data_IF_695613329374
#
_entry.id   IF_695613329374
#
_cell.length_a   1.000
_cell.length_b   1.000
_cell.length_c   1.000
_cell.angle_alpha   90.00
_cell.angle_beta   90.00
_cell.angle_gamma   90.00
#
_symmetry.space_group_name_H-M   'P 1'
#
loop_
_entity.id
_entity.type
_entity.pdbx_description
1 polymer ?
#
# COMPACT_ATOMS: atom_id res chain seq x y z
N UNK A 1 -1.89 8.25 -16.36
CA UNK A 1 -2.08 9.92 -15.62
C UNK A 1 -1.34 9.32 -14.72
N UNK A 2 -0.59 9.81 -14.47
CA UNK A 2 0.65 9.67 -13.15
C UNK A 2 -0.16 10.38 -11.68
N UNK A 3 -0.91 10.19 -11.32
CA UNK A 3 -1.66 10.57 -9.98
C UNK A 3 -0.44 10.87 -8.83
N UNK A 4 0.36 12.45 -8.64
CA UNK A 4 1.01 12.92 -7.99
C UNK A 4 0.55 13.10 -7.06
N UNK A 5 0.18 12.17 -5.75
CA UNK A 5 0.40 12.33 -4.59
C UNK A 5 0.48 13.44 -3.94
N UNK A 6 -0.39 14.03 -2.91
CA UNK A 6 -0.15 15.77 -2.56
C UNK A 6 1.33 15.01 -1.43
N UNK A 7 1.95 16.24 -1.80
CA UNK A 7 3.56 16.38 -0.74
C UNK A 7 2.74 16.47 0.41
N UNK A 8 3.21 16.09 1.32
CA UNK A 8 2.95 16.68 2.93
C UNK A 8 3.59 17.28 3.13
N UNK A 9 3.87 18.29 4.17
CA UNK A 9 4.41 18.63 5.04
C UNK A 9 3.90 18.23 6.94
N UNK A 10 5.30 17.81 7.78
CA UNK A 10 4.80 17.54 8.61
C UNK A 10 4.60 18.51 9.48
N UNK A 11 5.02 19.87 9.53
CA UNK A 11 5.19 21.08 10.05
C UNK A 11 4.38 22.07 9.09
N UNK A 12 3.10 22.60 9.11
CA UNK A 12 2.91 23.31 8.35
C UNK A 12 3.07 24.62 8.77
N UNK A 13 3.94 25.33 9.75
CA UNK A 13 4.03 26.13 10.31
C UNK A 13 5.49 27.09 9.95
N UNK A 14 5.84 27.67 9.23
CA UNK A 14 6.82 28.93 8.63
C UNK A 14 6.92 29.25 7.27
N UNK A 15 7.65 29.92 6.66
CA UNK A 15 7.79 30.46 5.64
C UNK A 15 8.47 29.24 4.69
N UNK A 16 9.33 28.17 5.44
CA UNK A 16 10.18 27.08 4.63
C UNK A 16 9.96 25.86 5.66
N UNK A 17 9.77 24.95 4.93
CA UNK A 17 9.81 23.27 4.96
C UNK A 17 11.24 23.47 6.52
N UNK A 18 11.48 24.01 7.46
CA UNK A 18 12.41 24.23 8.54
C UNK A 18 11.35 24.07 9.60
N UNK A 19 11.30 22.64 10.65
CA UNK A 19 10.62 22.83 12.18
C UNK A 19 11.77 22.32 12.80
N UNK A 20 11.24 21.83 13.47
CA UNK A 20 12.32 21.33 14.88
C UNK A 20 12.88 19.87 14.05
N UNK A 21 13.10 19.56 13.09
CA UNK A 21 13.92 18.59 12.21
C UNK A 21 15.27 19.35 12.07
N UNK A 22 15.46 21.08 11.64
CA UNK A 22 16.29 21.64 11.48
C UNK A 22 16.85 22.08 12.25
N UNK A 23 16.21 22.65 13.35
CA UNK A 23 16.69 22.75 14.94
C UNK A 23 17.27 21.74 15.29
N UNK A 24 17.03 20.56 15.35
CA UNK A 24 17.86 19.46 16.01
C UNK A 24 19.05 19.09 15.21
N UNK A 25 18.87 19.37 13.98
CA UNK A 25 20.42 19.29 13.14
C UNK A 25 21.14 20.32 13.19
N UNK A 26 21.07 21.77 13.55
CA UNK A 26 21.27 22.74 13.77
C UNK A 26 22.41 22.19 15.22
N UNK A 27 21.73 21.79 16.07
CA UNK A 27 22.50 21.61 17.82
C UNK A 27 23.94 20.67 17.58
N UNK A 28 23.54 19.52 16.67
CA UNK A 28 24.08 18.29 16.28
C UNK A 28 25.08 18.35 15.80
N UNK A 29 24.95 18.90 14.39
CA UNK A 29 25.95 19.39 13.37
C UNK A 29 27.19 20.28 13.34
N UNK A 30 28.35 19.79 13.22
CA UNK A 30 29.16 20.45 12.76
C UNK A 30 28.86 21.30 11.24
N UNK A 31 29.11 23.11 10.94
CA UNK A 31 28.62 23.95 10.40
C UNK A 31 28.67 23.30 8.35
N UNK A 32 29.68 22.49 8.67
CA UNK A 32 30.02 21.88 7.67
C UNK A 32 28.91 20.88 7.25
N UNK A 33 28.92 19.73 8.23
CA UNK A 33 27.96 18.81 8.20
C UNK A 33 26.19 19.55 7.77
N UNK A 34 26.08 20.43 8.76
CA UNK A 34 24.69 21.23 8.34
C UNK A 34 24.26 21.83 7.07
N UNK A 35 25.35 22.45 6.78
CA UNK A 35 25.45 22.66 4.98
C UNK A 35 25.19 21.49 3.99
N UNK A 36 25.78 20.30 4.76
CA UNK A 36 25.40 19.18 3.53
C UNK A 36 24.30 18.82 3.80
N UNK A 37 23.70 18.56 5.00
CA UNK A 37 22.31 18.32 5.59
C UNK A 37 21.16 19.35 4.79
N UNK A 38 21.51 20.80 4.45
CA UNK A 38 20.68 21.71 3.48
C UNK A 38 20.69 21.37 2.19
N UNK A 39 21.69 20.73 1.99
CA UNK A 39 21.76 20.60 0.17
C UNK A 39 20.95 19.45 0.28
N UNK A 40 21.13 18.33 0.95
CA UNK A 40 20.44 16.70 0.85
C UNK A 40 18.68 17.09 0.98
N UNK A 41 18.15 18.40 1.95
CA UNK A 41 16.95 18.88 1.97
C UNK A 41 16.47 19.38 0.64
N UNK A 42 16.91 20.05 0.10
CA UNK A 42 17.02 21.47 -1.26
C UNK A 42 17.02 19.74 -2.53
N UNK A 43 17.14 19.09 -2.33
CA UNK A 43 17.64 18.36 -3.92
C UNK A 43 17.51 16.95 -3.55
N UNK A 44 17.24 16.10 -2.16
CA UNK A 44 16.58 14.86 -2.34
C UNK A 44 15.06 14.88 -2.53
N UNK A 45 14.59 13.82 -3.30
CA UNK A 45 13.09 13.33 -3.60
C UNK A 45 12.84 13.55 -2.59
N UNK A 46 11.29 14.23 -2.54
CA UNK A 46 10.22 14.77 -1.47
C UNK A 46 9.73 13.87 -1.03
N UNK A 47 8.91 12.45 -1.43
CA UNK A 47 8.22 11.98 -1.22
C UNK A 47 9.27 10.37 -0.59
N UNK A 48 10.39 10.69 -0.49
CA UNK A 48 11.22 9.63 -0.36
C UNK A 48 12.73 10.32 0.47
N UNK A 49 13.35 11.43 0.53
CA UNK A 49 14.02 11.39 1.03
C UNK A 49 15.44 11.28 0.54
N UNK A 50 15.70 10.59 -0.58
CA UNK A 50 17.10 9.75 -0.98
C UNK A 50 17.36 11.18 -2.40
N UNK A 51 18.43 11.25 -1.95
CA UNK A 51 19.29 11.57 -3.15
C UNK A 51 20.03 10.54 -4.04
N UNK A 52 20.20 10.41 -5.23
CA UNK A 52 21.37 9.35 -5.52
C UNK A 52 22.20 10.47 -6.24
N UNK A 53 23.60 10.34 -6.26
CA UNK A 53 25.00 11.18 -6.65
C UNK A 53 25.91 10.27 -6.35
N UNK A 54 27.44 10.98 -6.62
CA UNK A 54 28.52 10.67 -6.13
C UNK A 54 29.18 11.51 -5.07
N UNK A 55 30.29 11.20 -3.97
CA UNK A 55 30.88 11.95 -2.99
C UNK A 55 31.87 12.85 -4.20
N UNK A 56 32.32 12.83 -5.45
CA UNK A 56 32.41 14.07 -6.07
C UNK A 56 31.52 15.07 -6.32
N UNK A 57 30.38 14.57 -6.76
CA UNK A 57 29.20 15.66 -6.94
C UNK A 57 28.78 16.88 -5.95
N UNK A 58 29.25 15.69 -4.58
CA UNK A 58 28.78 16.20 -3.16
C UNK A 58 29.84 17.73 -3.42
N UNK A 59 31.03 17.01 -3.09
CA UNK A 59 32.34 17.95 -3.11
C UNK A 59 32.30 19.08 -3.95
N UNK A 60 31.72 18.89 -5.22
CA UNK A 60 31.89 19.84 -6.33
C UNK A 60 30.43 21.06 -6.12
N UNK A 61 29.14 20.42 -5.93
CA UNK A 61 28.41 21.39 -5.35
C UNK A 61 28.27 21.83 -4.07
N UNK A 62 29.14 21.36 -3.13
CA UNK A 62 29.00 22.05 -2.05
C UNK A 62 30.45 23.02 -1.74
N UNK A 63 31.32 23.15 -2.79
CA UNK A 63 32.68 23.58 -2.81
C UNK A 63 33.26 23.46 -1.53
N UNK A 64 33.44 21.81 -1.31
CA UNK A 64 34.25 21.34 -0.38
C UNK A 64 35.45 20.41 -0.78
N UNK A 65 36.45 20.05 0.16
CA UNK A 65 36.96 18.52 -0.32
C UNK A 65 36.36 17.36 0.01
N UNK A 66 37.19 16.28 -1.03
CA UNK A 66 36.92 15.28 -0.77
C UNK A 66 36.46 14.69 0.77
N UNK A 67 37.86 14.77 0.93
CA UNK A 67 37.73 13.97 2.53
C UNK A 67 36.84 15.10 3.85
N UNK A 68 36.56 16.50 3.38
CA UNK A 68 35.31 17.00 4.25
C UNK A 68 34.07 15.82 4.12
N UNK A 69 33.68 16.18 3.07
CA UNK A 69 32.33 15.52 2.74
C UNK A 69 32.57 14.22 3.08
N UNK A 70 33.14 13.71 3.30
CA UNK A 70 33.40 12.11 4.01
C UNK A 70 33.43 12.14 5.51
N UNK A 71 33.99 13.08 6.13
CA UNK A 71 33.92 13.28 7.32
C UNK A 71 31.98 13.90 7.66
N UNK A 72 31.76 14.95 6.97
CA UNK A 72 31.13 15.49 7.32
C UNK A 72 29.27 14.08 7.11
N UNK A 73 29.22 13.02 6.25
CA UNK A 73 28.57 11.85 5.89
C UNK A 73 28.84 10.97 7.36
N UNK A 74 29.85 11.04 7.44
CA UNK A 74 30.20 10.05 8.20
C UNK A 74 29.54 10.47 9.98
N UNK A 75 29.41 12.03 10.16
CA UNK A 75 29.39 12.47 11.31
C UNK A 75 27.60 12.64 10.92
N UNK A 76 27.05 12.88 10.06
CA UNK A 76 25.34 12.90 10.14
C UNK A 76 25.09 11.10 9.83
N UNK A 77 25.62 10.11 9.73
CA UNK A 77 25.34 8.77 10.32
C UNK A 77 25.42 8.76 11.40
N UNK A 78 26.57 8.89 12.51
CA UNK A 78 26.69 8.54 13.79
C UNK A 78 25.60 9.51 13.80
N UNK A 79 24.98 10.26 13.80
CA UNK A 79 23.88 11.61 14.60
C UNK A 79 22.83 10.69 14.25
N UNK A 80 22.72 9.80 13.38
CA UNK A 80 21.35 8.86 12.90
C UNK A 80 20.25 10.15 11.44
N UNK A 81 21.25 10.92 11.29
CA UNK A 81 20.43 12.29 10.31
C UNK A 81 20.24 11.38 8.99
N UNK A 82 21.39 10.70 8.57
CA UNK A 82 20.99 10.01 7.46
C UNK A 82 22.05 8.37 7.27
N UNK A 83 21.48 7.69 6.30
CA UNK A 83 22.19 6.35 5.66
C UNK A 83 22.86 6.84 4.30
N UNK A 84 24.15 7.08 4.26
CA UNK A 84 24.67 6.63 3.00
C UNK A 84 25.18 5.08 2.31
N UNK A 85 24.94 4.87 1.32
CA UNK A 85 25.60 4.08 0.62
C UNK A 85 26.18 4.08 -1.14
N UNK A 86 27.53 4.27 -0.75
CA UNK A 86 28.35 4.73 -1.99
C UNK A 86 28.95 3.48 -2.15
N UNK A 87 29.40 3.17 -3.60
CA UNK A 87 30.12 2.21 -4.26
C UNK A 87 31.68 2.31 -3.40
N UNK A 88 32.37 1.30 -3.49
CA UNK A 88 34.28 1.82 -2.98
C UNK A 88 34.62 2.97 -4.42
N UNK A 89 34.24 2.81 -5.36
CA UNK A 89 34.79 3.96 -6.55
C UNK A 89 34.28 5.20 -6.25
N UNK A 90 34.99 6.31 -5.85
CA UNK A 90 34.87 7.90 -6.02
C UNK A 90 33.83 8.22 -6.44
N UNK A 91 33.73 7.82 -7.95
CA UNK A 91 33.10 8.15 -9.33
C UNK A 91 31.98 7.44 -9.03
N UNK A 92 31.83 5.97 -8.35
CA UNK A 92 30.23 5.46 -7.95
C UNK A 92 29.08 5.95 -7.98
N UNK A 93 28.49 6.10 -8.53
CA UNK A 93 26.85 6.50 -8.30
C UNK A 93 26.84 5.46 -6.50
N UNK A 94 26.22 6.58 -6.02
CA UNK A 94 25.31 5.99 -4.19
C UNK A 94 24.16 7.00 -4.37
N UNK A 95 23.56 6.68 -3.02
CA UNK A 95 22.67 7.41 -2.85
C UNK A 95 22.95 8.17 -1.06
N UNK A 96 22.33 8.74 -1.12
CA UNK A 96 22.31 9.56 0.77
C UNK A 96 20.51 9.21 0.59
N UNK A 97 20.04 8.26 1.81
CA UNK A 97 18.91 8.61 2.57
C UNK A 97 18.91 9.19 3.61
N UNK A 98 18.08 10.27 3.86
CA UNK A 98 17.66 11.29 4.87
C UNK A 98 16.64 10.54 5.85
N UNK A 99 16.78 10.45 7.22
CA UNK A 99 16.24 9.56 7.94
C UNK A 99 14.80 10.03 8.38
N UNK A 100 13.97 9.67 8.75
CA UNK A 100 12.63 10.23 9.08
C UNK A 100 11.92 11.43 9.92
N UNK A 101 13.27 11.18 11.25
CA UNK A 101 12.85 12.51 12.54
C UNK A 101 13.58 13.74 11.63
N UNK A 102 14.40 13.34 10.69
CA UNK A 102 14.66 14.48 10.22
C UNK A 102 14.47 15.22 8.46
N UNK A 103 13.41 14.77 7.92
CA UNK A 103 13.02 14.81 6.85
C UNK A 103 11.72 15.48 6.91
N UNK A 104 11.70 16.93 6.28
CA UNK A 104 10.35 17.99 6.57
C UNK A 104 9.32 17.27 6.02
N UNK A 105 9.16 16.34 4.72
CA UNK A 105 8.08 15.98 4.30
C UNK A 105 7.55 14.38 5.31
N UNK A 106 6.35 14.29 4.71
CA UNK A 106 6.19 12.55 5.25
C UNK A 106 6.51 11.94 3.91
N UNK A 107 7.06 11.06 4.24
CA UNK A 107 7.74 10.02 3.28
C UNK A 107 6.30 9.40 2.52
N UNK A 108 6.65 8.57 1.64
CA UNK A 108 5.45 7.81 0.94
C UNK A 108 5.28 6.48 1.36
N UNK A 109 4.74 6.53 2.53
CA UNK A 109 4.02 5.32 3.36
C UNK A 109 2.32 5.57 2.87
N UNK A 110 2.12 7.03 2.24
CA UNK A 110 0.94 7.05 1.60
C UNK A 110 1.09 6.40 -0.22
N UNK A 111 1.83 6.22 -0.55
CA UNK A 111 1.98 5.40 -1.63
C UNK A 111 2.12 3.68 -1.45
N UNK A 112 2.81 3.26 -0.53
CA UNK A 112 2.68 2.01 -0.06
C UNK A 112 1.78 1.56 0.41
N UNK A 113 0.67 2.44 1.00
CA UNK A 113 -0.31 2.08 1.86
C UNK A 113 -1.94 1.78 0.67
N UNK A 114 -1.36 2.74 -0.36
CA UNK A 114 -2.51 2.74 -1.68
C UNK A 114 -1.81 1.79 -2.18
N UNK A 115 -1.07 1.33 -2.56
CA UNK A 115 -0.19 0.11 -3.29
C UNK A 115 -0.81 -1.08 -2.67
N UNK A 116 -1.10 -1.50 -1.51
CA UNK A 116 -0.99 -2.29 -0.72
C UNK A 116 -3.01 -2.19 -0.50
N UNK A 117 -3.60 -1.41 -0.67
CA UNK A 117 -5.16 -1.16 -0.64
C UNK A 117 -5.60 -1.37 -2.06
N UNK A 118 -4.79 -1.04 -3.25
CA UNK A 118 -5.11 -1.69 -4.82
C UNK A 118 -4.81 -3.12 -4.85
N UNK A 119 -4.27 -3.58 -4.31
CA UNK A 119 -3.39 -5.16 -4.29
C UNK A 119 -4.43 -5.95 -3.30
N UNK A 120 -4.81 -5.19 -2.28
CA UNK A 120 -5.89 -5.69 -1.76
C UNK A 120 -7.42 -5.63 -2.20
N UNK A 121 -7.72 -4.39 -3.55
CA UNK A 121 -9.45 -4.50 -4.08
C UNK A 121 -8.24 -5.60 -5.22
N UNK A 122 -7.49 -5.66 -5.78
CA UNK A 122 -7.11 -6.05 -6.95
C UNK A 122 -8.05 -8.07 -6.50
N UNK A 123 -6.94 -8.34 -5.28
CA UNK A 123 -7.29 -9.92 -4.82
C UNK A 123 -9.08 -9.99 -4.69
N UNK A 124 -9.73 -9.11 -4.00
CA UNK A 124 -10.93 -9.29 -3.86
C UNK A 124 -11.54 -9.47 -5.09
N UNK A 125 -11.64 -8.60 -6.10
CA UNK A 125 -11.93 -8.90 -7.22
C UNK A 125 -11.76 -10.29 -8.19
N UNK A 126 -10.47 -10.81 -7.72
CA UNK A 126 -9.71 -12.10 -8.29
C UNK A 126 -11.05 -13.27 -7.66
N UNK A 127 -11.40 -13.16 -6.29
CA UNK A 127 -12.14 -14.17 -5.61
C UNK A 127 -13.23 -14.16 -5.84
N UNK A 128 -13.81 -13.10 -6.26
CA UNK A 128 -15.45 -12.63 -7.10
C UNK A 128 -15.96 -13.67 -8.12
N UNK A 129 -14.54 -12.99 -9.08
CA UNK A 129 -14.13 -13.69 -10.48
C UNK A 129 -14.36 -14.62 -10.61
N UNK A 130 -13.32 -15.57 -9.47
CA UNK A 130 -13.49 -17.38 -9.53
C UNK A 130 -14.83 -18.00 -8.81
N UNK A 131 -16.36 -17.12 -9.05
CA UNK A 131 -17.55 -17.58 -8.80
C UNK A 131 -18.27 -17.52 -9.35
N UNK A 132 -18.78 -18.42 -9.99
CA UNK A 132 -20.08 -19.06 -11.11
C UNK A 132 -21.01 -17.88 -10.95
N UNK A 133 -21.78 -17.86 -9.05
CA UNK A 133 -22.54 -17.03 -8.91
C UNK A 133 -22.57 -15.68 -8.93
N UNK A 134 -21.62 -15.11 -9.44
CA UNK A 134 -21.09 -14.18 -9.07
C UNK A 134 -21.12 -13.37 -10.57
N UNK A 135 -21.54 -12.27 -10.91
CA UNK A 135 -22.05 -11.33 -12.30
C UNK A 135 -21.19 -10.63 -12.72
N UNK A 136 -19.86 -10.10 -11.81
CA UNK A 136 -18.85 -9.18 -11.87
C UNK A 136 -18.22 -9.35 -12.80
N UNK A 137 -17.74 -8.34 -13.87
CA UNK A 137 -16.81 -8.45 -14.93
C UNK A 137 -15.94 -7.29 -14.03
N UNK A 138 -16.01 -6.33 -13.43
CA UNK A 138 -15.51 -5.54 -12.97
C UNK A 138 -16.00 -5.14 -11.29
N UNK A 139 -15.32 -4.51 -10.36
CA UNK A 139 -15.80 -3.65 -9.51
C UNK A 139 -16.36 -2.38 -10.09
N UNK A 140 -17.45 -2.14 -9.54
CA UNK A 140 -17.80 -0.76 -9.61
C UNK A 140 -17.27 0.42 -8.92
N UNK A 141 -17.19 1.74 -8.99
CA UNK A 141 -16.65 3.09 -7.92
C UNK A 141 -16.90 2.40 -6.62
N UNK A 142 -18.67 2.35 -6.37
CA UNK A 142 -18.70 2.06 -5.03
C UNK A 142 -18.47 1.30 -4.49
N UNK A 143 -17.96 -0.08 -5.02
CA UNK A 143 -17.39 -1.70 -4.50
C UNK A 143 -16.03 -1.03 -4.37
N UNK A 144 -15.21 -0.90 -5.50
CA UNK A 144 -13.53 -0.01 -5.11
C UNK A 144 -13.67 1.09 -3.56
N UNK A 145 -14.52 1.70 -3.73
CA UNK A 145 -15.09 2.45 -2.18
C UNK A 145 -14.94 2.09 -1.22
N UNK A 146 -15.72 0.88 -1.15
CA UNK A 146 -15.94 -0.34 -0.41
C UNK A 146 -14.99 -1.12 0.43
N UNK A 147 -14.38 -1.80 -0.72
CA UNK A 147 -13.23 -2.59 -0.60
C UNK A 147 -11.72 -2.07 -0.15
N UNK A 148 -11.86 -0.40 -0.30
CA UNK A 148 -10.75 0.36 0.37
C UNK A 148 -10.74 0.24 1.67
N UNK A 149 -12.41 0.89 2.16
CA UNK A 149 -12.60 1.28 3.87
C UNK A 149 -12.87 0.18 4.66
N UNK A 150 -12.86 -1.55 3.86
CA UNK A 150 -12.30 -2.55 4.75
C UNK A 150 -11.02 -2.94 4.86
N UNK A 151 -10.48 -2.38 3.79
CA UNK A 151 -8.84 -2.11 4.19
C UNK A 151 -8.43 -1.35 4.99
N UNK A 152 -8.65 -0.13 5.21
CA UNK A 152 -8.91 0.85 6.27
C UNK A 152 -9.17 0.74 7.65
N UNK A 153 -10.14 -0.34 7.38
CA UNK A 153 -10.94 -0.64 8.88
C UNK A 153 -9.72 -1.98 9.61
N UNK A 154 -9.19 -2.58 8.72
CA UNK A 154 -7.87 -3.68 9.29
C UNK A 154 -8.45 -5.16 8.67
N UNK A 155 -9.41 -5.36 8.36
CA UNK A 155 -9.80 -6.40 7.87
C UNK A 155 -8.86 -7.18 7.03
N UNK A 156 -8.84 -8.51 7.06
CA UNK A 156 -7.78 -9.09 6.89
C UNK A 156 -8.21 -9.63 5.34
N UNK A 157 -7.63 -10.54 4.32
CA UNK A 157 -8.29 -11.08 2.76
C UNK A 157 -8.73 -12.22 3.40
N UNK A 158 -8.40 -13.02 4.05
CA UNK A 158 -8.60 -14.26 4.68
C UNK A 158 -10.17 -14.26 5.46
N UNK A 159 -10.65 -12.72 6.07
CA UNK A 159 -11.88 -12.72 6.48
C UNK A 159 -12.50 -12.86 5.31
N UNK A 160 -12.52 -11.95 4.42
CA UNK A 160 -13.14 -11.57 3.40
C UNK A 160 -13.52 -12.59 2.30
N UNK A 161 -12.24 -13.70 2.26
CA UNK A 161 -12.63 -15.24 1.69
C UNK A 161 -13.97 -15.79 1.72
N UNK A 162 -13.41 -15.86 3.97
CA UNK A 162 -14.39 -16.48 4.24
C UNK A 162 -16.00 -15.98 4.35
N UNK A 163 -15.87 -14.47 4.01
CA UNK A 163 -17.06 -14.04 3.79
C UNK A 163 -18.17 -14.04 2.36
N UNK A 164 -16.96 -13.84 1.60
CA UNK A 164 -17.48 -14.21 0.08
C UNK A 164 -18.06 -15.42 -0.05
N UNK A 165 -17.05 -17.11 0.51
CA UNK A 165 -17.19 -18.31 0.26
C UNK A 165 -18.78 -18.80 1.15
N UNK A 166 -19.08 -17.55 2.17
CA UNK A 166 -20.57 -17.62 2.84
C UNK A 166 -21.60 -17.59 2.09
N UNK A 167 -21.10 -16.27 1.68
CA UNK A 167 -22.27 -15.42 0.67
C UNK A 167 -22.61 -16.31 -0.92
N UNK A 168 -21.80 -17.21 -1.07
CA UNK A 168 -21.84 -18.01 -2.67
C UNK A 168 -22.77 -19.40 -1.92
N UNK A 169 -22.33 -19.85 -1.04
CA UNK A 169 -23.25 -21.24 -0.13
C UNK A 169 -24.76 -20.62 0.24
N UNK A 170 -24.88 -19.49 0.82
CA UNK A 170 -26.26 -19.01 1.00
C UNK A 170 -27.05 -18.99 -0.42
N UNK A 171 -26.27 -18.27 -1.16
CA UNK A 171 -26.51 -17.62 -2.96
C UNK A 171 -27.37 -19.25 -3.29
N UNK A 172 -26.44 -19.88 -3.41
CA UNK A 172 -26.66 -21.38 -4.25
C UNK A 172 -28.24 -21.88 -3.45
N UNK A 173 -27.97 -22.13 -2.17
CA UNK A 173 -28.86 -22.60 -1.80
C UNK A 173 -30.55 -21.98 -1.16
N UNK A 174 -30.46 -20.45 -2.06
CA UNK A 174 -31.47 -19.44 -2.24
C UNK A 174 -31.90 -19.97 -3.63
N UNK A 175 -30.92 -20.06 -4.52
CA UNK A 175 -31.38 -20.70 -5.50
C UNK A 175 -32.34 -22.05 -5.90
N UNK A 176 -31.66 -22.94 -4.90
CA UNK A 176 -32.09 -24.10 -5.24
C UNK A 176 -33.93 -23.99 -4.22
N UNK A 177 -34.34 -23.70 -3.60
CA UNK A 177 -35.01 -22.95 -2.81
C UNK A 177 -35.71 -22.23 -3.50
N UNK A 178 -35.90 -22.15 -4.97
CA UNK A 178 -36.66 -21.51 -5.95
C UNK A 178 -36.57 -19.86 -5.75
N UNK A 179 -35.97 -19.15 -4.71
CA UNK A 179 -36.15 -17.92 -4.43
C UNK A 179 -35.44 -16.93 -5.72
N UNK A 180 -36.05 -16.31 -6.14
CA UNK A 180 -35.60 -15.27 -7.51
C UNK A 180 -35.09 -14.25 -7.43
N UNK A 181 -34.32 -14.61 -6.96
CA UNK A 181 -32.88 -13.29 -6.81
C UNK A 181 -31.41 -13.40 -7.65
N UNK A 182 -31.42 -12.44 -8.91
CA UNK A 182 -30.07 -12.93 -9.77
C UNK A 182 -29.00 -13.29 -9.22
N UNK A 183 -27.99 -13.07 -9.91
CA UNK A 183 -26.63 -13.69 -9.24
C UNK A 183 -26.17 -12.49 -8.67
N UNK A 184 -24.78 -12.21 -7.59
CA UNK A 184 -24.60 -11.39 -6.97
C UNK A 184 -23.95 -10.74 -8.40
N UNK A 185 -23.88 -9.29 -8.24
CA UNK A 185 -23.60 -8.30 -8.69
C UNK A 185 -22.55 -6.90 -7.99
N UNK A 186 -22.48 -7.03 -6.51
CA UNK A 186 -21.88 -5.99 -6.10
C UNK A 186 -21.21 -6.34 -4.82
N UNK A 187 -20.09 -5.58 -4.28
CA UNK A 187 -19.37 -6.71 -2.85
C UNK A 187 -20.60 -5.94 -1.59
N UNK A 188 -21.48 -4.96 -1.69
CA UNK A 188 -22.16 -4.65 -0.88
C UNK A 188 -23.34 -6.12 -0.43
N UNK A 189 -23.50 -6.71 -1.26
CA UNK A 189 -24.22 -7.61 -0.65
C UNK A 189 -23.65 -8.42 0.68
N UNK A 190 -22.30 -8.58 0.40
CA UNK A 190 -21.36 -9.11 1.37
C UNK A 190 -21.27 -8.41 2.75
N UNK A 191 -21.70 -6.76 3.02
CA UNK A 191 -21.74 -6.10 4.04
C UNK A 191 -22.53 -6.94 5.24
N UNK A 192 -23.32 -7.34 5.09
CA UNK A 192 -24.14 -7.60 6.57
C UNK A 192 -23.48 -8.96 6.92
N UNK A 193 -22.85 -9.57 5.56
CA UNK A 193 -22.75 -11.36 6.00
C UNK A 193 -21.23 -10.94 7.09
N UNK A 194 -20.42 -9.97 6.50
CA UNK A 194 -19.08 -9.27 7.51
C UNK A 194 -19.84 -9.24 8.71
N UNK A 195 -20.47 -8.45 9.16
CA UNK A 195 -21.05 -7.88 10.66
C UNK A 195 -21.42 -9.20 11.34
N UNK A 196 -22.13 -9.94 10.33
CA UNK A 196 -22.97 -11.21 11.08
C UNK A 196 -21.57 -12.38 11.16
N UNK A 197 -20.17 -12.14 10.51
CA UNK A 197 -19.30 -12.69 11.06
C UNK A 197 -18.53 -12.59 12.30
N UNK A 198 -18.39 -10.91 12.67
CA UNK A 198 -17.72 -10.81 13.56
C UNK A 198 -18.62 -11.14 15.12
N UNK A 199 -19.67 -11.68 14.93
CA UNK A 199 -20.60 -11.79 16.26
C UNK A 199 -20.47 -13.31 16.63
N UNK A 200 -19.90 -14.10 15.42
CA UNK A 200 -20.25 -15.62 16.03
C UNK A 200 -18.32 -15.88 15.69
N UNK A 201 -18.22 -16.91 17.02
CA UNK A 201 -16.94 -17.74 16.66
C UNK A 201 -17.09 -18.76 15.87
N UNK A 202 -16.94 -18.79 14.88
CA UNK A 202 -16.57 -19.72 13.83
C UNK A 202 -15.37 -20.55 13.80
N UNK A 203 -15.34 -21.67 13.98
CA UNK A 203 -14.22 -23.20 14.01
C UNK A 203 -13.83 -23.02 12.76
N UNK A 204 -12.19 -22.82 12.67
CA UNK A 204 -11.50 -23.16 11.55
C UNK A 204 -11.42 -24.24 10.60
N UNK A 205 -12.45 -25.47 11.72
CA UNK A 205 -12.58 -26.73 10.52
C UNK A 205 -14.04 -26.39 9.57
N UNK A 206 -14.64 -25.53 9.62
CA UNK A 206 -16.03 -25.19 9.21
C UNK A 206 -15.64 -24.46 7.90
N UNK A 207 -14.90 -23.93 7.87
CA UNK A 207 -14.14 -23.26 6.39
C UNK A 207 -14.19 -24.20 5.59
N UNK A 208 -12.99 -25.03 6.10
CA UNK A 208 -12.95 -26.09 4.87
C UNK A 208 -14.06 -26.82 4.56
N UNK A 209 -14.97 -27.26 5.60
CA UNK A 209 -16.40 -27.92 5.10
C UNK A 209 -17.12 -27.03 4.37
N UNK A 210 -16.97 -25.55 4.76
CA UNK A 210 -17.83 -24.70 3.39
C UNK A 210 -17.03 -24.57 2.04
N UNK A 211 -15.14 -24.60 2.02
CA UNK A 211 -14.61 -25.02 1.02
C UNK A 211 -15.12 -25.87 -0.25
N UNK A 212 -15.47 -26.87 0.64
CA UNK A 212 -15.73 -28.51 0.11
C UNK A 212 -17.11 -28.67 -0.57
N UNK A 213 -18.30 -27.79 0.25
CA UNK A 213 -19.40 -27.82 0.16
C UNK A 213 -19.66 -26.77 -1.12
N UNK A 214 -18.98 -25.68 -1.20
CA UNK A 214 -19.54 -24.67 -2.06
C UNK A 214 -18.90 -25.55 -3.58
N UNK A 215 -17.55 -25.82 -3.19
CA UNK A 215 -17.29 -26.24 -4.95
C UNK A 215 -18.43 -27.54 -5.41
N UNK A 216 -18.37 -28.57 -4.73
CA UNK A 216 -19.36 -29.40 -5.34
C UNK A 216 -20.84 -28.94 -5.88
N UNK A 217 -21.44 -27.73 -5.34
CA UNK A 217 -23.01 -26.97 -5.32
C UNK A 217 -22.46 -26.42 -6.58
N UNK A 218 -21.29 -25.44 -6.66
CA UNK A 218 -21.23 -24.52 -7.70
C UNK A 218 -20.87 -25.58 -9.12
N UNK A 219 -19.74 -26.35 -9.10
CA UNK A 219 -19.91 -27.34 -10.16
C UNK A 219 -21.59 -27.84 -10.70
N UNK A 220 -22.29 -28.94 -10.06
CA UNK A 220 -23.39 -29.07 -9.97
C UNK A 220 -24.63 -27.59 -10.75
N UNK A 221 -24.83 -26.62 -10.53
CA UNK A 221 -25.00 -25.36 -10.89
C UNK A 221 -24.74 -25.32 -12.50
N UNK A 222 -23.10 -25.10 -12.77
CA UNK A 222 -22.89 -24.93 -13.91
C UNK A 222 -23.26 -26.02 -15.39
N UNK A 223 -23.12 -27.17 -14.59
CA UNK A 223 -23.52 -28.18 -15.19
C UNK A 223 -25.11 -27.85 -15.57
N UNK A 224 -25.92 -27.94 -15.15
CA UNK A 224 -27.14 -27.51 -15.00
C UNK A 224 -27.92 -25.98 -15.76
N UNK A 225 -26.62 -25.69 -15.85
CA UNK A 225 -27.03 -24.13 -16.41
C UNK A 225 -25.59 -24.01 -17.25
N UNK A 226 -25.36 -24.55 -18.48
CA UNK A 226 -24.09 -24.37 -19.21
C UNK A 226 -24.74 -22.91 -19.86
N UNK A 227 -23.80 -22.44 -20.43
CA UNK A 227 -23.49 -21.14 -20.29
C UNK A 227 -24.19 -21.30 -22.24
N UNK A 228 -25.33 -20.88 -22.98
CA UNK A 228 -25.69 -21.00 -24.20
C UNK A 228 -24.58 -20.04 -25.20
N UNK A 229 -23.49 -20.73 -25.36
CA UNK A 229 -22.44 -19.73 -26.40
C UNK A 229 -23.12 -19.66 -27.73
N UNK A 230 -24.13 -18.60 -27.75
CA UNK A 230 -24.89 -18.07 -28.81
C UNK A 230 -24.26 -18.33 -30.17
N UNK A 231 -25.13 -19.29 -31.45
CA UNK A 231 -25.17 -18.66 -32.63
C UNK A 231 -24.16 -17.22 -33.09
N UNK A 232 -23.39 -16.98 -33.89
CA UNK A 232 -23.24 -15.93 -34.83
C UNK A 232 -22.69 -16.77 -36.04
#
# INVERSE_FOLDING_TARGET
MSSTTPLVLKNPKGWFAAGAEVERAMEVLSDGAFKLFVYLCLNARRDTGVLATTQTELARSLKKGPVAIRGYLREMETAGICRSRFSHSRLGRGMVEMAEGYWPYQKGEQEMLDDAADAFVSAIKKLLQARACVQTTSLSTADEILARSWFKRGISLERIEQVILLGCVRKYTSWRNNQNHGPIRSLRYFESMLAELDQQNIKPDYWDYLRSRLGRIEKLWIESHPKTEGAA
#
